data_IF_337271949451
#
_entry.id   IF_337271949451
#
_cell.length_a   1.000
_cell.length_b   1.000
_cell.length_c   1.000
_cell.angle_alpha   90.00
_cell.angle_beta   90.00
_cell.angle_gamma   90.00
#
_symmetry.space_group_name_H-M   'P 1'
#
loop_
_entity.id
_entity.type
_entity.pdbx_description
1 polymer ?
#
# COMPACT_ATOMS: atom_id res chain seq x y z
N UNK A 1 -13.78 -4.57 -6.79
CA UNK A 1 -13.84 -3.41 -6.50
C UNK A 1 -12.55 -3.20 -5.87
N UNK A 2 -11.97 -2.37 -6.72
CA UNK A 2 -10.52 -1.27 -6.58
C UNK A 2 -10.97 -0.23 -5.40
N UNK A 3 -9.69 -0.78 -4.54
CA UNK A 3 -9.76 0.76 -3.05
C UNK A 3 -9.60 1.92 -3.49
N UNK A 4 -10.44 2.88 -3.09
CA UNK A 4 -9.90 4.76 -3.33
C UNK A 4 -8.88 4.63 -2.06
N UNK A 5 -8.26 5.35 -2.86
CA UNK A 5 -6.32 5.65 -2.29
C UNK A 5 -6.20 7.05 -3.16
N UNK A 6 -5.74 7.78 -1.45
CA UNK A 6 -5.47 9.21 -1.68
C UNK A 6 -4.12 9.01 -1.13
N UNK A 7 -2.65 10.30 -1.40
CA UNK A 7 -1.80 10.05 -1.39
C UNK A 7 -1.31 11.15 -0.04
N UNK A 8 -0.32 11.13 0.46
CA UNK A 8 -0.03 11.94 1.91
C UNK A 8 1.08 12.73 1.35
N UNK A 9 1.26 14.08 1.70
CA UNK A 9 2.58 15.16 1.79
C UNK A 9 3.68 14.52 1.63
N UNK A 10 5.09 14.66 0.81
CA UNK A 10 5.64 14.09 0.38
C UNK A 10 5.53 12.56 0.25
N UNK A 11 4.58 11.92 -0.60
CA UNK A 11 4.17 10.54 -0.60
C UNK A 11 4.64 9.69 0.32
N UNK A 12 4.61 10.10 1.60
CA UNK A 12 5.46 9.18 2.57
C UNK A 12 4.45 7.88 2.99
N UNK A 13 3.33 8.20 2.60
CA UNK A 13 1.87 7.54 3.17
C UNK A 13 0.81 7.85 2.13
N UNK A 14 0.02 6.38 2.04
CA UNK A 14 -1.00 6.36 1.39
C UNK A 14 -2.28 5.83 2.21
N UNK A 15 -3.47 6.70 2.11
CA UNK A 15 -4.47 6.11 2.47
C UNK A 15 -5.59 5.44 1.97
N UNK A 16 -6.10 4.35 2.16
CA UNK A 16 -6.80 3.38 1.91
C UNK A 16 -8.30 3.39 2.36
N UNK A 17 -9.38 3.33 1.71
CA UNK A 17 -10.59 3.37 2.17
C UNK A 17 -11.05 2.24 1.40
N UNK A 18 -11.73 1.28 2.62
CA UNK A 18 -12.05 0.08 2.42
C UNK A 18 -13.76 0.03 3.09
N UNK A 19 -14.40 -0.97 2.42
CA UNK A 19 -15.35 -1.22 3.03
C UNK A 19 -15.43 -2.03 4.51
N UNK A 20 -16.33 -2.10 5.12
CA UNK A 20 -16.09 -2.80 6.34
C UNK A 20 -16.05 -4.65 6.44
N UNK A 21 -16.59 -4.70 5.44
CA UNK A 21 -16.65 -6.41 4.53
C UNK A 21 -15.50 -6.46 4.34
N UNK A 22 -14.71 -5.59 3.34
CA UNK A 22 -13.18 -5.67 2.68
C UNK A 22 -11.88 -5.63 3.42
N UNK A 23 -11.95 -5.11 4.94
CA UNK A 23 -10.92 -5.25 5.70
C UNK A 23 -9.60 -5.70 5.31
N UNK A 24 -8.54 -5.22 5.23
CA UNK A 24 -7.27 -5.88 5.26
C UNK A 24 -6.99 -6.80 6.80
N UNK A 25 -6.39 -7.95 6.55
CA UNK A 25 -6.00 -8.45 8.34
C UNK A 25 -4.84 -7.62 8.76
N UNK A 26 -4.68 -6.64 9.22
CA UNK A 26 -3.69 -5.52 9.82
C UNK A 26 -2.71 -6.71 10.84
N UNK A 27 -3.33 -7.51 11.35
CA UNK A 27 -2.42 -8.69 11.57
C UNK A 27 -1.33 -9.57 11.40
N UNK A 28 -1.86 -9.71 9.60
CA UNK A 28 -0.45 -10.02 8.99
C UNK A 28 0.14 -9.14 7.89
N UNK A 29 -0.16 -7.87 8.37
CA UNK A 29 0.76 -6.75 7.93
C UNK A 29 2.09 -6.53 8.84
N UNK A 30 1.40 -6.50 10.54
CA UNK A 30 2.60 -6.65 11.73
C UNK A 30 3.23 -7.62 11.34
N UNK A 31 2.78 -8.87 10.91
CA UNK A 31 3.87 -10.05 11.06
C UNK A 31 5.07 -9.75 10.20
N UNK A 32 4.18 -10.01 8.97
CA UNK A 32 4.97 -9.17 7.97
C UNK A 32 5.74 -8.08 7.84
N UNK A 33 5.48 -6.67 8.82
CA UNK A 33 6.45 -5.87 8.97
C UNK A 33 7.59 -6.41 9.72
N UNK A 34 7.42 -7.34 10.89
CA UNK A 34 8.03 -7.96 11.84
C UNK A 34 9.19 -8.73 11.01
N UNK A 35 8.99 -9.47 10.64
CA UNK A 35 9.58 -10.12 9.57
C UNK A 35 10.70 -9.74 8.14
N UNK A 36 10.10 -8.94 7.80
CA UNK A 36 10.88 -8.29 6.17
C UNK A 36 10.88 -6.90 6.70
N UNK A 37 10.50 -5.96 8.59
CA UNK A 37 10.90 -4.91 8.20
C UNK A 37 10.61 -3.84 7.46
N UNK A 38 11.64 -2.70 7.01
CA UNK A 38 11.64 -1.90 5.41
C UNK A 38 11.62 -2.23 4.57
N UNK A 39 11.10 -3.40 4.34
CA UNK A 39 10.95 -4.16 3.05
C UNK A 39 9.72 -4.29 2.74
N UNK A 40 8.58 -3.62 3.74
CA UNK A 40 7.46 -4.05 3.50
C UNK A 40 6.60 -2.71 4.33
N UNK A 41 5.18 -2.53 3.55
CA UNK A 41 4.74 -1.21 3.86
C UNK A 41 3.96 -1.20 5.89
N UNK A 42 4.08 -0.87 6.45
CA UNK A 42 3.71 -0.64 7.98
C UNK A 42 2.20 -0.23 7.58
N UNK A 43 1.02 -0.47 8.25
CA UNK A 43 -0.26 -0.69 7.98
C UNK A 43 -1.18 0.01 9.39
N UNK A 44 -1.83 1.21 9.29
CA UNK A 44 -2.45 1.22 10.79
C UNK A 44 -4.06 1.59 10.40
N UNK A 45 -4.69 1.58 11.63
CA UNK A 45 -6.10 1.43 11.12
C UNK A 45 -6.29 3.20 11.96
N UNK A 46 -6.58 3.93 11.32
CA UNK A 46 -7.30 4.99 11.45
C UNK A 46 -8.57 5.32 11.78
N UNK A 47 -9.43 4.87 11.83
CA UNK A 47 -11.21 5.11 11.72
C UNK A 47 -12.09 4.38 10.52
N UNK A 48 -13.21 5.51 11.12
CA UNK A 48 -14.12 4.81 10.39
C UNK A 48 -14.91 6.11 9.33
N UNK A 49 -15.60 6.23 8.88
CA UNK A 49 -16.39 7.11 7.85
C UNK A 49 -17.75 6.74 7.42
N UNK A 50 -18.82 7.75 8.18
CA UNK A 50 -20.46 6.83 8.37
C UNK A 50 -20.60 5.74 9.26
N UNK A 51 -22.14 5.93 9.24
CA UNK A 51 -22.55 4.79 10.18
C UNK A 51 -23.43 3.58 9.38
N UNK A 52 -23.53 2.98 10.29
CA UNK A 52 -24.12 1.58 9.95
C UNK A 52 -25.67 1.78 9.58
N UNK A 53 -25.83 2.41 8.54
CA UNK A 53 -26.97 3.09 8.49
C UNK A 53 -28.05 3.29 7.10
N UNK A 54 -28.63 2.53 7.27
CA UNK A 54 -29.64 1.94 5.89
C UNK A 54 -29.19 1.63 4.52
N UNK A 55 -28.47 0.32 5.10
CA UNK A 55 -27.51 -0.71 3.80
C UNK A 55 -26.92 0.09 3.03
N UNK A 56 -26.06 1.56 3.93
CA UNK A 56 -24.67 1.57 3.24
C UNK A 56 -23.46 1.35 4.38
N UNK A 57 -22.88 0.21 3.94
CA UNK A 57 -21.55 0.25 4.96
C UNK A 57 -20.46 1.00 5.26
N UNK A 58 -20.75 0.92 6.49
CA UNK A 58 -19.00 2.15 6.47
C UNK A 58 -17.78 2.17 6.02
N UNK A 59 -16.97 2.95 5.42
CA UNK A 59 -15.48 2.93 5.19
C UNK A 59 -14.51 2.86 5.83
N UNK A 60 -13.99 2.04 6.19
CA UNK A 60 -12.57 1.93 7.26
C UNK A 60 -11.62 2.58 6.40
N UNK A 61 -10.70 3.53 7.12
CA UNK A 61 -9.69 4.41 6.64
C UNK A 61 -8.25 3.74 7.65
N UNK A 62 -7.35 3.44 6.23
CA UNK A 62 -6.38 2.52 6.91
C UNK A 62 -4.86 3.51 6.35
N UNK A 63 -4.12 4.17 6.90
CA UNK A 63 -3.05 4.77 6.49
C UNK A 63 -1.34 3.58 6.35
N UNK A 64 -1.27 3.64 5.20
CA UNK A 64 0.03 2.88 4.93
C UNK A 64 1.26 3.33 4.12
N UNK A 65 2.24 3.41 5.23
CA UNK A 65 3.89 3.76 5.00
C UNK A 65 4.04 3.23 3.12
N UNK A 66 4.83 4.33 2.71
CA UNK A 66 4.86 3.25 1.27
C UNK A 66 6.59 3.36 1.44
N UNK A 67 6.70 2.15 1.39
CA UNK A 67 8.32 1.17 1.45
C UNK A 67 8.65 1.89 -0.13
N UNK A 68 9.82 2.66 0.13
CA UNK A 68 10.75 3.17 -1.16
C UNK A 68 11.18 2.04 -2.10
N UNK A 69 10.44 2.01 -2.71
CA UNK A 69 11.11 1.14 -4.10
C UNK A 69 12.18 2.26 -4.99
N UNK A 70 12.70 0.99 -5.95
CA UNK A 70 13.76 1.80 -6.80
C UNK A 70 12.84 2.42 -7.50
N UNK A 71 12.70 4.33 -8.57
CA UNK A 71 12.16 4.09 -9.72
C UNK A 71 12.27 3.34 -10.55
N UNK A 72 11.55 3.02 -11.68
CA UNK A 72 11.86 2.27 -12.80
C UNK A 72 13.33 2.84 -13.29
N UNK A 73 13.21 4.23 -13.63
CA UNK A 73 14.19 4.65 -13.92
C UNK A 73 15.42 4.76 -13.60
N UNK A 74 15.17 4.50 -12.28
CA UNK A 74 16.60 4.44 -11.01
C UNK A 74 17.29 2.73 -11.02
N UNK A 75 16.02 1.70 -11.40
CA UNK A 75 16.42 0.48 -11.41
C UNK A 75 17.04 -0.14 -12.73
N UNK A 76 16.59 0.76 -13.86
CA UNK A 76 17.51 0.79 -15.37
C UNK A 76 18.98 1.41 -14.72
N UNK A 77 18.76 2.49 -14.35
CA UNK A 77 20.20 3.35 -14.77
C UNK A 77 21.47 2.00 -13.00
N UNK A 78 20.33 1.85 -12.41
CA UNK A 78 21.50 1.07 -11.42
C UNK A 78 22.10 -0.19 -11.82
N UNK A 79 21.22 -1.17 -12.78
CA UNK A 79 21.17 -1.93 -13.36
C UNK A 79 22.00 -2.63 -14.50
N UNK A 80 21.78 -1.10 -15.40
CA UNK A 80 22.82 -1.10 -16.31
C UNK A 80 21.54 -1.89 -17.68
N UNK A 81 20.98 -2.30 -17.16
CA UNK A 81 19.70 -3.06 -18.17
C UNK A 81 19.36 -2.24 -18.98
N UNK A 82 19.65 -2.52 -20.34
CA UNK A 82 18.79 -1.64 -21.63
C UNK A 82 17.78 -2.41 -21.57
N UNK A 83 16.21 -2.11 -21.65
CA UNK A 83 15.10 -2.17 -21.64
C UNK A 83 14.93 -3.28 -22.70
N UNK A 84 15.49 -3.25 -23.84
CA UNK A 84 15.67 -4.17 -24.69
C UNK A 84 17.06 -5.19 -24.71
N UNK A 85 17.48 -5.55 -23.59
CA UNK A 85 18.49 -6.68 -23.21
C UNK A 85 17.35 -7.76 -22.91
N UNK A 86 18.04 -9.06 -23.48
CA UNK A 86 17.18 -10.77 -23.24
C UNK A 86 17.05 -10.80 -21.42
N UNK A 87 18.42 -10.17 -20.61
CA UNK A 87 18.39 -10.00 -19.19
C UNK A 87 16.96 -9.47 -18.40
N UNK A 88 16.63 -8.70 -19.23
CA UNK A 88 15.48 -8.08 -18.76
C UNK A 88 13.83 -8.86 -18.39
N UNK A 89 14.15 -9.74 -18.77
CA UNK A 89 12.95 -10.85 -18.98
C UNK A 89 12.82 -11.80 -18.55
N UNK A 90 13.86 -11.89 -17.64
CA UNK A 90 14.19 -13.37 -16.94
C UNK A 90 14.32 -13.62 -15.14
#
# INVERSE_FOLDING_TARGET
MTPVVAQGPNHEYMVQFRLRSLRPKIEIANIASNVYRSLVPSVSYHGQIGDDASGKEPLSVYMISRVKGISHLDFILTCNLLENSPEYFT
#
